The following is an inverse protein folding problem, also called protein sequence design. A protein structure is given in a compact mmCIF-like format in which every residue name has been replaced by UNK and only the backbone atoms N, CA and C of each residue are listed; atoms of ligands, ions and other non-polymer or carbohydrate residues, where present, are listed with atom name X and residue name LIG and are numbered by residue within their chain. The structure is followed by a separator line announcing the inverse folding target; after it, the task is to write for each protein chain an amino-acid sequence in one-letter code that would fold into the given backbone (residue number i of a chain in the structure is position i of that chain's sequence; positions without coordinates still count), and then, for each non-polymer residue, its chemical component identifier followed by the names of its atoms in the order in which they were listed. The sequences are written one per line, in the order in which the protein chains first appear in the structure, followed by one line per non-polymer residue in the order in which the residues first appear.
data_IF_568379974698
#
_entry.id   IF_568379974698
#
_cell.length_a   1.000
_cell.length_b   1.000
_cell.length_c   1.000
_cell.angle_alpha   90.00
_cell.angle_beta   90.00
_cell.angle_gamma   90.00
#
_symmetry.space_group_name_H-M   'P 1'
#
loop_
_entity.id
_entity.type
_entity.pdbx_description
1 polymer ?
#
# COMPACT_ATOMS: atom_id res chain seq x y z
N UNK A 1 -3.47 21.08 -25.05
CA UNK A 1 -2.38 20.28 -25.46
C UNK A 1 -2.62 19.36 -24.24
N UNK A 2 -3.19 18.08 -24.37
CA UNK A 2 -3.07 17.34 -23.30
C UNK A 2 -2.56 16.25 -23.02
N UNK A 3 -1.54 16.71 -22.23
CA UNK A 3 -0.11 15.61 -22.00
C UNK A 3 -0.78 14.32 -21.68
N UNK A 4 -0.93 13.40 -22.76
CA UNK A 4 -0.89 12.17 -22.56
C UNK A 4 0.06 11.37 -21.56
N UNK A 5 0.51 11.35 -20.12
CA UNK A 5 1.03 11.36 -18.92
C UNK A 5 1.27 9.76 -19.60
N UNK A 6 2.21 8.96 -20.22
CA UNK A 6 2.35 7.48 -20.06
C UNK A 6 2.19 7.07 -19.00
N UNK A 7 1.20 6.28 -18.61
CA UNK A 7 0.98 5.18 -17.74
C UNK A 7 2.04 4.25 -18.17
N UNK A 8 2.90 4.66 -16.75
CA UNK A 8 4.46 4.20 -16.22
C UNK A 8 3.92 2.37 -16.27
N UNK A 9 3.82 1.59 -16.64
CA UNK A 9 3.18 0.30 -16.62
C UNK A 9 3.72 -0.37 -15.71
N UNK A 10 4.89 -0.11 -14.77
CA UNK A 10 5.74 -0.48 -14.02
C UNK A 10 5.28 -0.48 -12.47
N UNK A 11 3.98 0.15 -12.33
CA UNK A 11 3.76 1.20 -11.07
C UNK A 11 2.51 0.38 -10.75
N UNK A 12 1.94 -0.46 -11.35
CA UNK A 12 0.52 -0.91 -11.36
C UNK A 12 0.50 -2.47 -10.96
N UNK A 13 -0.57 -2.64 -9.85
CA UNK A 13 -0.52 -3.49 -9.11
C UNK A 13 -1.76 -4.55 -9.40
N UNK A 14 -2.09 -5.54 -8.53
CA UNK A 14 -3.60 -5.56 -8.66
C UNK A 14 -4.07 -6.08 -7.36
N UNK A 15 -5.08 -5.89 -6.88
CA UNK A 15 -5.60 -5.73 -5.63
C UNK A 15 -6.83 -5.58 -5.19
N UNK A 16 -7.54 -5.91 -3.80
CA UNK A 16 -8.58 -5.85 -3.37
C UNK A 16 -8.97 -4.67 -2.92
N UNK A 17 -10.38 -3.82 -3.47
CA UNK A 17 -11.10 -2.50 -2.44
C UNK A 17 -12.19 -3.50 -1.86
N UNK A 18 -12.32 -2.88 -0.27
CA UNK A 18 -13.23 -3.28 0.19
C UNK A 18 -14.65 -1.68 0.88
N UNK A 19 -15.31 -1.65 0.82
CA UNK A 19 -16.58 -0.43 0.37
C UNK A 19 -16.52 0.18 1.89
N UNK A 20 -15.97 -0.91 2.88
CA UNK A 20 -16.49 -0.12 4.09
C UNK A 20 -18.30 -0.38 5.06
N UNK A 21 -18.78 -0.76 3.72
CA UNK A 21 -20.31 -0.84 4.06
C UNK A 21 -20.71 -2.24 3.43
N UNK A 22 -19.87 -3.29 2.85
CA UNK A 22 -20.23 -4.82 2.67
C UNK A 22 -19.09 -5.55 2.75
N UNK A 23 -19.33 -6.93 2.83
CA UNK A 23 -18.02 -7.63 2.73
C UNK A 23 -17.59 -8.37 1.57
N UNK A 24 -18.04 -7.17 0.07
CA UNK A 24 -17.58 -7.33 -1.02
C UNK A 24 -16.38 -7.31 -1.23
N UNK A 25 -15.78 -8.10 -1.86
CA UNK A 25 -14.15 -7.81 -1.94
C UNK A 25 -14.34 -7.15 -3.90
N UNK A 26 -13.59 -6.42 -4.79
CA UNK A 26 -13.91 -5.32 -5.24
C UNK A 26 -12.44 -5.70 -6.37
N UNK A 27 -12.08 -6.79 -7.10
CA UNK A 27 -10.88 -6.29 -7.95
C UNK A 27 -10.46 -4.89 -8.73
N UNK A 28 -9.05 -4.81 -8.11
CA UNK A 28 -8.64 -3.30 -8.69
C UNK A 28 -7.33 -3.43 -9.28
N UNK A 29 -7.29 -2.40 -10.06
CA UNK A 29 -5.81 -2.18 -10.16
C UNK A 29 -5.09 -1.10 -9.36
N UNK A 30 -4.12 -1.08 -9.19
CA UNK A 30 -3.27 0.14 -8.38
C UNK A 30 -2.38 0.58 -8.71
N UNK A 31 -2.27 2.00 -8.95
CA UNK A 31 -1.64 2.50 -9.58
C UNK A 31 -0.77 3.35 -8.75
N UNK A 32 0.37 3.25 -8.56
CA UNK A 32 1.25 4.21 -7.81
C UNK A 32 1.62 5.98 -8.47
N UNK A 33 1.46 6.34 -7.23
CA UNK A 33 2.00 7.85 -8.36
C UNK A 33 2.39 8.49 -7.14
N UNK A 34 2.87 9.57 -7.14
CA UNK A 34 3.77 10.56 -6.26
C UNK A 34 2.72 11.12 -5.24
N UNK A 35 1.53 11.33 -5.44
CA UNK A 35 0.58 11.63 -4.58
C UNK A 35 0.04 10.82 -4.24
N UNK A 36 -0.21 9.76 -4.09
CA UNK A 36 -1.33 8.67 -3.84
C UNK A 36 -1.24 7.13 -4.62
N UNK A 37 -2.53 6.38 -4.08
CA UNK A 37 -2.86 5.29 -5.08
C UNK A 37 -4.23 5.78 -5.52
N UNK A 38 -4.16 5.10 -7.13
CA UNK A 38 -5.50 5.40 -8.14
C UNK A 38 -5.83 3.89 -8.13
N UNK A 39 -7.07 3.64 -7.64
CA UNK A 39 -7.53 2.72 -7.71
C UNK A 39 -8.56 2.11 -9.26
N UNK A 40 -8.05 1.81 -9.79
CA UNK A 40 -9.24 1.71 -11.32
C UNK A 40 -10.09 0.23 -11.67
N UNK A 41 -11.06 0.05 -12.21
CA UNK A 41 -12.00 -1.34 -11.86
C UNK A 41 -12.95 -1.44 -11.49
N UNK A 42 -13.42 -0.07 -10.80
CA UNK A 42 -14.26 -0.52 -9.82
C UNK A 42 -15.59 -0.45 -10.33
N UNK A 43 -16.54 -1.15 -9.48
CA UNK A 43 -17.86 -1.33 -10.33
C UNK A 43 -18.40 0.09 -10.49
N UNK A 44 -18.99 0.22 -11.87
CA UNK A 44 -19.36 1.94 -11.93
C UNK A 44 -18.54 2.68 -12.92
N UNK A 45 -17.22 1.93 -13.22
CA UNK A 45 -16.26 2.54 -14.58
C UNK A 45 -14.94 4.01 -13.68
N UNK A 46 -15.55 4.54 -11.90
CA UNK A 46 -14.76 5.46 -11.59
C UNK A 46 -13.68 4.94 -11.12
N UNK A 47 -12.80 5.54 -11.02
CA UNK A 47 -11.47 6.20 -9.98
C UNK A 47 -11.41 6.66 -9.10
N UNK A 48 -10.87 6.14 -7.94
CA UNK A 48 -11.37 6.43 -6.52
C UNK A 48 -9.52 7.08 -6.53
N UNK A 49 -9.07 8.50 -5.60
CA UNK A 49 -7.65 8.53 -5.61
C UNK A 49 -7.65 8.22 -4.13
N UNK A 50 -6.37 7.88 -3.29
CA UNK A 50 -6.38 7.20 -2.23
C UNK A 50 -5.09 8.50 -1.90
N UNK A 51 -5.35 9.75 -1.27
CA UNK A 51 -4.13 10.45 -1.01
C UNK A 51 -2.97 9.96 0.05
N UNK A 52 -1.63 9.96 0.22
CA UNK A 52 -1.14 9.48 1.03
C UNK A 52 -1.33 10.01 2.78
N UNK A 53 -1.71 11.26 2.57
CA UNK A 53 -1.98 12.17 3.77
C UNK A 53 -3.09 11.29 4.86
N UNK A 54 -4.44 10.43 3.57
CA UNK A 54 -5.91 9.85 3.90
C UNK A 54 -5.96 8.07 4.30
N UNK A 55 -4.44 7.72 4.22
CA UNK A 55 -4.23 6.49 4.23
C UNK A 55 -3.13 5.21 5.42
N UNK A 56 -3.27 4.77 6.04
CA UNK A 56 -2.39 4.34 6.85
C UNK A 56 -2.21 2.81 6.52
N UNK A 57 -1.21 2.50 6.86
CA UNK A 57 -0.67 0.81 6.33
C UNK A 57 -1.21 0.35 7.64
N UNK A 58 -1.77 -1.21 7.78
CA UNK A 58 -2.67 -1.53 8.96
C UNK A 58 -2.24 -3.17 8.74
N UNK A 59 -1.81 -3.73 7.69
CA UNK A 59 -1.18 -4.70 7.36
C UNK A 59 0.37 -4.81 6.10
N UNK A 60 1.21 -5.86 6.36
CA UNK A 60 2.08 -6.34 5.60
C UNK A 60 3.35 -5.37 5.92
N UNK A 61 3.86 -5.49 7.51
CA UNK A 61 4.93 -5.08 8.30
C UNK A 61 6.19 -5.89 8.03
N UNK A 62 5.62 -7.34 7.34
CA UNK A 62 7.07 -8.73 6.89
C UNK A 62 6.98 -8.79 5.81
N UNK A 63 8.07 -9.21 5.24
CA UNK A 63 7.93 -9.73 3.67
C UNK A 63 6.83 -11.50 3.63
N UNK A 64 6.42 -11.03 2.29
CA UNK A 64 5.37 -12.15 2.04
C UNK A 64 4.07 -11.49 2.68
N UNK A 65 3.60 -10.75 4.17
CA UNK A 65 2.38 -10.77 4.18
C UNK A 65 1.97 -9.51 2.94
N UNK A 66 0.26 -9.78 2.88
CA UNK A 66 -0.03 -8.82 2.20
C UNK A 66 -0.61 -7.63 2.89
N UNK A 67 -0.38 -6.73 1.68
CA UNK A 67 -0.31 -5.17 1.93
C UNK A 67 -1.38 -4.56 2.24
N UNK A 68 -1.85 -3.92 3.56
CA UNK A 68 -3.41 -3.67 3.68
C UNK A 68 -3.18 -2.00 4.03
N UNK A 69 -3.86 -1.15 2.86
CA UNK A 69 -4.35 0.04 3.65
C UNK A 69 -5.48 0.61 4.11
N UNK A 70 -5.71 1.20 4.51
CA UNK A 70 -7.51 1.56 5.16
C UNK A 70 -7.17 3.41 5.12
N UNK A 71 -8.40 3.51 4.44
CA UNK A 71 -7.99 5.51 4.46
C UNK A 71 -9.26 5.79 5.61
N UNK A 72 -8.26 5.90 6.53
CA UNK A 72 -8.61 6.69 7.77
C UNK A 72 -9.76 6.26 8.78
N UNK A 73 -10.90 6.59 8.76
CA UNK A 73 -12.08 6.20 9.55
C UNK A 73 -13.10 5.90 8.63
N UNK A 74 -12.83 5.91 7.36
CA UNK A 74 -14.20 5.36 6.35
C UNK A 74 -14.61 3.98 6.63
N UNK A 75 -13.62 2.86 7.27
CA UNK A 75 -13.90 1.22 7.27
C UNK A 75 -13.53 0.73 5.93
N UNK A 76 -13.43 1.82 4.88
CA UNK A 76 -12.63 1.36 3.26
C UNK A 76 -11.14 0.78 3.77
N UNK A 77 -10.73 -0.27 2.46
CA UNK A 77 -9.53 -0.74 3.14
C UNK A 77 -8.92 -0.98 1.15
N UNK A 78 -7.78 -1.33 1.22
CA UNK A 78 -7.12 -1.92 0.10
C UNK A 78 -6.08 -2.17 0.45
N UNK A 79 -6.56 -4.06 -0.47
CA UNK A 79 -5.25 -5.00 0.11
C UNK A 79 -4.81 -5.44 -1.17
N UNK A 80 -3.46 -5.25 -1.05
CA UNK A 80 -2.81 -5.89 -2.37
C UNK A 80 -1.28 -6.61 -1.94
N UNK A 81 -1.67 -7.47 -2.79
CA UNK A 81 -0.87 -9.11 -2.43
C UNK A 81 0.52 -8.87 -2.68
N UNK A 82 0.84 -8.14 -3.52
CA UNK A 82 2.46 -8.06 -3.96
C UNK A 82 2.98 -6.97 -2.70
N UNK A 83 4.05 -7.60 -1.99
CA UNK A 83 4.78 -6.33 -1.23
C UNK A 83 5.56 -5.49 -1.32
N UNK A 84 6.16 -5.55 -2.99
CA UNK A 84 6.98 -4.59 -3.89
C UNK A 84 6.17 -3.39 -4.06
N UNK A 85 4.97 -2.85 -3.63
CA UNK A 85 3.92 -1.92 -3.98
C UNK A 85 4.52 -1.03 -2.84
N UNK A 86 5.29 -1.42 -1.17
CA UNK A 86 5.42 -0.49 -0.73
C UNK A 86 6.93 0.14 -1.13
N UNK A 87 7.61 -0.74 -1.76
CA UNK A 87 9.10 -0.43 -2.61
C UNK A 87 8.82 1.14 -3.62
N UNK A 88 7.43 0.86 -3.80
CA UNK A 88 7.52 1.73 -5.04
C UNK A 88 6.23 3.18 -4.41
N UNK A 89 6.10 2.81 -3.30
CA UNK A 89 5.80 3.72 -2.79
C UNK A 89 6.75 4.79 -1.79
N UNK A 90 7.86 4.17 -1.18
CA UNK A 90 9.01 4.92 -0.92
C UNK A 90 9.79 5.13 -2.43
N UNK A 91 9.74 5.24 -3.63
CA UNK A 91 10.55 5.65 -4.27
C UNK A 91 9.71 6.79 -5.13
N UNK A 92 8.18 7.07 -4.78
CA UNK A 92 7.58 7.98 -5.40
C UNK A 92 7.29 9.53 -4.67
N UNK A 93 6.61 8.43 -3.74
CA UNK A 93 5.70 9.22 -2.22
C UNK A 93 6.76 10.27 -1.91
N UNK A 94 8.00 10.77 -2.11
CA UNK A 94 8.71 11.75 -1.55
C UNK A 94 8.37 11.88 0.57
N UNK A 95 7.83 12.76 0.70
CA UNK A 95 8.11 13.07 1.91
C UNK A 95 6.94 12.63 2.51
N UNK A 96 5.65 11.29 2.01
CA UNK A 96 4.99 10.78 2.61
C UNK A 96 5.63 9.88 3.18
N UNK A 97 7.08 9.06 2.12
CA UNK A 97 7.52 7.48 2.58
C UNK A 97 7.45 7.37 3.74
N UNK A 98 8.25 8.41 4.52
CA UNK A 98 7.83 7.79 6.44
C UNK A 98 6.93 7.17 7.00
N UNK A 99 5.82 7.48 6.59
CA UNK A 99 4.45 6.96 6.82
C UNK A 99 4.19 5.72 6.55
N UNK A 100 4.92 5.05 5.97
CA UNK A 100 4.69 3.52 5.16
C UNK A 100 6.11 2.49 5.33
N UNK A 101 5.39 1.51 5.96
CA UNK A 101 6.46 0.62 6.45
C UNK A 101 7.51 0.35 5.09
N UNK A 102 9.13 0.60 5.28
CA UNK A 102 10.12 -0.38 4.70
C UNK A 102 10.64 -1.38 4.16
N UNK A 103 10.28 -2.55 3.32
CA UNK A 103 10.59 -3.44 3.69
C UNK A 103 12.42 -3.88 3.12
N UNK A 104 12.88 -2.48 3.08
CA UNK A 104 14.30 -2.76 2.39
C UNK A 104 14.81 -2.60 3.60
N UNK A 105 14.66 -2.00 5.09
CA UNK A 105 15.16 -1.57 6.61
C UNK A 105 15.54 -3.19 6.95
N UNK A 106 15.53 -4.49 6.71
CA UNK A 106 16.02 -5.52 7.85
C UNK A 106 17.03 -6.36 7.44
N UNK A 107 18.21 -6.14 7.06
CA UNK A 107 18.84 -6.53 7.26
C UNK A 107 19.55 -6.03 8.47
N UNK A 108 19.67 -7.27 9.56
CA UNK A 108 19.92 -7.20 11.23
C UNK A 108 19.87 -5.72 11.76
N UNK A 109 18.82 -5.67 12.61
CA UNK A 109 18.42 -5.78 13.87
C UNK A 109 17.17 -6.71 14.84
N UNK A 110 18.40 -7.82 15.52
CA UNK A 110 18.24 -8.47 16.37
C UNK A 110 18.32 -7.30 17.86
N UNK A 111 17.42 -6.65 17.98
CA UNK A 111 17.81 -6.52 19.41
C UNK A 111 17.11 -7.13 20.80
N UNK A 112 17.81 -8.07 20.93
CA UNK A 112 17.34 -8.96 22.85
C UNK A 112 17.03 -10.20 22.27
N UNK A 113 17.99 -10.99 22.07
CA UNK A 113 18.17 -12.25 23.02
C UNK A 113 19.46 -12.91 23.69
N UNK A 114 19.88 -12.09 24.66
CA UNK A 114 20.64 -12.88 25.53
C UNK A 114 20.13 -12.78 26.75
N UNK A 115 19.31 -14.05 26.53
CA UNK A 115 18.36 -14.88 28.09
C UNK A 115 19.73 -14.78 29.10
N UNK A 116 19.74 -13.98 30.14
CA UNK A 116 20.53 -14.37 31.22
C UNK A 116 20.14 -15.42 31.77
N UNK A 117 20.92 -16.34 32.30
CA UNK A 117 20.81 -17.17 33.82
C UNK A 117 19.64 -18.76 33.62
N UNK A 118 20.69 -19.72 33.24
CA UNK A 118 20.71 -20.69 34.87
C UNK A 118 20.88 -22.27 34.54
N UNK A 119 22.26 -22.70 34.96
CA UNK A 119 22.97 -24.12 35.66
C UNK A 119 24.45 -24.16 35.00
#
# INVERSE_FOLDING_TARGET
MARKLRRQPELVWEGHYLDGRSALRQDVRVEVTAGGLILAGLPGGDELVWAYDAIRQTQGFHPREVVRFELNDSGEALVVPDPAVLSAIHALAGGFSHRFHNPRMRRYFWPGVLASSLA
#
